data_IF_713787828048
#
_entry.id   IF_713787828048
#
_cell.length_a   1.000
_cell.length_b   1.000
_cell.length_c   1.000
_cell.angle_alpha   90.00
_cell.angle_beta   90.00
_cell.angle_gamma   90.00
#
_symmetry.space_group_name_H-M   'P 1'
#
loop_
_entity.id
_entity.type
_entity.pdbx_description
1 polymer ?
#
# COMPACT_ATOMS: atom_id res chain seq x y z
N UNK A 1 31.09 121.05 -23.27
CA UNK A 1 31.98 119.65 -22.70
C UNK A 1 32.30 120.42 -21.47
N UNK A 2 32.07 119.95 -20.83
CA UNK A 2 32.10 119.62 -19.12
C UNK A 2 33.76 119.35 -18.45
N UNK A 3 34.25 120.03 -18.05
CA UNK A 3 35.58 119.63 -17.43
C UNK A 3 36.15 119.54 -15.75
N UNK A 4 36.19 118.86 -15.36
CA UNK A 4 36.29 118.63 -13.93
C UNK A 4 37.20 120.16 -13.10
N UNK A 5 36.55 121.13 -12.56
CA UNK A 5 36.82 122.51 -11.87
C UNK A 5 38.20 122.38 -10.72
N UNK A 6 38.63 120.90 -10.33
CA UNK A 6 39.90 120.14 -9.42
C UNK A 6 40.56 120.17 -10.43
N UNK A 7 40.85 118.93 -11.09
CA UNK A 7 41.75 118.29 -12.07
C UNK A 7 41.57 118.71 -13.55
N UNK A 8 41.06 119.68 -13.99
CA UNK A 8 40.81 119.69 -15.14
C UNK A 8 40.22 118.55 -16.22
N UNK A 9 40.15 117.44 -15.86
CA UNK A 9 40.20 116.44 -16.76
C UNK A 9 38.56 116.56 -17.44
N UNK A 10 38.06 115.76 -18.51
CA UNK A 10 36.80 115.94 -19.29
C UNK A 10 35.87 115.07 -18.42
N UNK A 11 34.73 115.67 -18.27
CA UNK A 11 33.80 114.81 -17.32
C UNK A 11 32.65 114.16 -18.70
N UNK A 12 31.95 113.44 -18.30
CA UNK A 12 30.90 112.78 -19.02
C UNK A 12 29.58 113.67 -18.61
N UNK A 13 28.78 113.32 -19.50
CA UNK A 13 27.81 113.91 -19.12
C UNK A 13 26.44 113.55 -18.43
N UNK A 14 26.52 114.19 -16.90
CA UNK A 14 25.64 113.53 -16.05
C UNK A 14 26.30 112.91 -14.62
N UNK A 15 27.68 113.23 -14.86
CA UNK A 15 28.84 112.36 -14.07
C UNK A 15 28.87 113.54 -12.44
N UNK A 16 28.12 112.80 -11.59
CA UNK A 16 28.37 114.01 -10.56
C UNK A 16 29.15 113.96 -9.30
N UNK A 17 30.83 112.97 -9.84
CA UNK A 17 31.96 112.83 -9.19
C UNK A 17 32.97 112.73 -10.21
N UNK A 18 34.21 112.93 -10.30
CA UNK A 18 35.34 112.85 -11.33
C UNK A 18 35.94 111.67 -11.02
N UNK A 19 35.94 110.82 -11.87
CA UNK A 19 36.57 109.45 -12.02
C UNK A 19 38.01 109.67 -11.38
N UNK A 20 38.95 110.57 -11.73
CA UNK A 20 39.82 110.73 -11.88
C UNK A 20 40.55 111.32 -10.49
N UNK A 21 39.72 112.02 -10.01
CA UNK A 21 39.96 113.08 -8.79
C UNK A 21 38.92 112.44 -7.64
N UNK A 22 38.02 111.98 -7.94
CA UNK A 22 36.56 112.24 -6.93
C UNK A 22 36.22 112.77 -6.34
N UNK A 23 36.31 114.20 -6.96
CA UNK A 23 35.87 115.47 -6.57
C UNK A 23 34.18 115.69 -7.06
N UNK A 24 33.26 115.83 -6.30
CA UNK A 24 31.60 116.05 -6.23
C UNK A 24 31.51 117.06 -6.77
N UNK A 25 30.93 117.39 -8.09
CA UNK A 25 30.13 118.22 -8.85
C UNK A 25 28.73 118.55 -8.30
N UNK A 26 28.37 119.56 -7.84
CA UNK A 26 26.98 119.53 -7.42
C UNK A 26 26.14 119.75 -8.36
N UNK A 27 24.46 119.43 -8.10
CA UNK A 27 24.02 120.01 -6.87
C UNK A 27 22.99 118.74 -7.21
N UNK A 28 21.75 118.26 -6.19
CA UNK A 28 20.60 117.48 -6.50
C UNK A 28 19.26 118.20 -6.67
N UNK A 29 19.30 117.87 -7.95
CA UNK A 29 17.55 118.47 -8.86
C UNK A 29 17.16 117.00 -8.83
N UNK A 30 15.37 117.50 -8.29
CA UNK A 30 14.45 116.29 -8.51
C UNK A 30 13.88 115.45 -9.22
N UNK A 31 14.39 114.39 -9.58
CA UNK A 31 13.58 114.08 -10.82
C UNK A 31 12.91 112.46 -9.89
N UNK A 32 11.18 112.85 -10.91
CA UNK A 32 10.19 111.85 -10.62
C UNK A 32 9.40 110.99 -12.05
N UNK A 33 9.13 110.16 -12.32
CA UNK A 33 9.20 109.16 -11.90
C UNK A 33 9.50 107.53 -12.77
N UNK A 34 10.25 106.64 -12.44
CA UNK A 34 10.01 105.50 -13.28
C UNK A 34 10.02 103.95 -12.29
N UNK A 35 9.56 103.66 -12.59
CA UNK A 35 8.48 101.86 -12.14
C UNK A 35 9.72 101.34 -11.16
N UNK A 36 9.55 101.81 -9.45
CA UNK A 36 10.09 100.77 -8.25
C UNK A 36 9.40 99.14 -8.63
N UNK A 37 10.17 98.32 -8.67
CA UNK A 37 9.19 97.35 -8.32
C UNK A 37 9.12 97.18 -7.03
N UNK A 38 7.73 96.64 -7.14
CA UNK A 38 7.15 96.37 -5.31
C UNK A 38 7.94 95.34 -4.74
N UNK A 39 8.57 95.47 -3.89
CA UNK A 39 8.28 94.70 -2.71
C UNK A 39 7.59 94.54 -2.14
N UNK A 40 6.24 93.33 -2.49
CA UNK A 40 5.26 93.20 -1.54
C UNK A 40 5.81 92.41 -0.74
N UNK A 41 5.78 92.93 0.41
CA UNK A 41 5.51 92.43 2.46
C UNK A 41 4.34 92.41 1.96
N UNK A 42 4.21 91.24 2.04
CA UNK A 42 2.56 90.51 2.30
C UNK A 42 2.61 89.97 3.76
N UNK A 43 1.85 90.57 4.37
CA UNK A 43 1.42 90.87 5.75
C UNK A 43 0.15 89.61 5.92
N UNK A 44 0.95 88.34 6.29
CA UNK A 44 -0.03 87.25 6.35
C UNK A 44 -0.73 88.05 7.82
N UNK A 45 -2.24 87.79 7.94
CA UNK A 45 -3.29 88.08 8.77
C UNK A 45 -3.17 86.98 9.80
N UNK A 46 -2.86 88.04 10.93
CA UNK A 46 -2.75 86.92 12.41
C UNK A 46 -3.68 85.97 13.00
N UNK A 47 -4.44 86.12 11.92
CA UNK A 47 -5.85 84.96 12.18
C UNK A 47 -5.36 83.78 11.67
N UNK A 48 -4.86 84.02 10.43
CA UNK A 48 -4.50 82.52 9.77
C UNK A 48 -3.74 81.91 10.05
N UNK A 49 -2.97 81.92 10.69
CA UNK A 49 -1.91 81.22 11.49
C UNK A 49 -2.57 80.25 12.34
N UNK A 50 -3.38 80.77 13.00
CA UNK A 50 -4.41 80.04 13.60
C UNK A 50 -5.06 78.55 13.26
N UNK A 51 -5.01 78.44 11.97
CA UNK A 51 -5.69 77.48 11.09
C UNK A 51 -4.56 77.20 9.83
N UNK A 52 -3.44 77.86 9.40
CA UNK A 52 -2.13 77.70 8.90
C UNK A 52 -1.82 76.24 10.02
N UNK A 53 -1.06 76.30 11.41
CA UNK A 53 -0.56 75.99 12.00
C UNK A 53 -1.07 74.11 12.08
N UNK A 54 -2.34 74.49 12.44
CA UNK A 54 -3.14 72.76 12.37
C UNK A 54 -2.98 71.80 11.09
N UNK A 55 -3.61 73.22 10.42
CA UNK A 55 -3.23 72.21 8.55
C UNK A 55 -1.79 71.86 8.28
N UNK A 56 -0.75 72.20 8.54
CA UNK A 56 0.51 71.78 8.70
C UNK A 56 0.94 70.93 9.27
N UNK A 57 0.69 70.93 10.50
CA UNK A 57 1.08 70.10 11.29
C UNK A 57 -0.39 68.69 11.31
N UNK A 58 -1.15 68.51 10.39
CA UNK A 58 -1.97 67.52 9.94
C UNK A 58 -1.23 67.18 8.80
N UNK A 59 -0.81 67.94 7.93
CA UNK A 59 0.67 67.56 6.48
C UNK A 59 1.25 66.38 6.64
N UNK A 60 2.13 67.26 7.82
CA UNK A 60 3.16 66.69 8.61
C UNK A 60 3.00 65.10 8.86
N UNK A 61 2.12 64.69 9.84
CA UNK A 61 1.24 63.53 9.96
C UNK A 61 1.08 62.49 8.80
N UNK A 62 0.47 63.24 8.15
CA UNK A 62 0.13 62.38 6.68
C UNK A 62 0.88 62.23 6.22
N UNK A 63 2.06 63.23 5.81
CA UNK A 63 3.64 62.60 5.21
C UNK A 63 4.24 61.62 6.01
N UNK A 64 4.70 61.70 7.17
CA UNK A 64 5.10 60.63 7.95
C UNK A 64 4.43 59.12 8.35
N UNK A 65 2.68 59.52 7.88
CA UNK A 65 2.19 58.12 8.00
C UNK A 65 2.35 57.63 7.01
N UNK A 66 1.99 58.45 5.58
CA UNK A 66 2.33 57.72 4.28
C UNK A 66 3.85 57.44 4.18
N UNK A 67 4.88 57.82 4.60
CA UNK A 67 6.18 57.30 4.77
C UNK A 67 6.26 55.93 5.11
N UNK A 68 5.90 55.82 6.61
CA UNK A 68 6.11 54.97 7.61
C UNK A 68 5.17 53.53 6.62
N UNK A 69 4.02 53.88 6.61
CA UNK A 69 2.89 53.14 5.69
C UNK A 69 3.67 52.44 4.27
N UNK A 70 4.20 53.13 3.21
CA UNK A 70 4.96 53.17 2.43
C UNK A 70 6.14 52.08 2.96
N UNK A 71 6.14 52.27 3.41
CA UNK A 71 7.89 51.14 4.10
C UNK A 71 6.91 49.32 4.42
N UNK A 72 5.84 49.77 5.08
CA UNK A 72 5.29 48.40 5.77
C UNK A 72 4.65 47.62 4.04
N UNK A 73 4.45 48.36 3.23
CA UNK A 73 4.04 48.14 2.09
C UNK A 73 5.30 47.11 1.04
N UNK A 74 5.93 47.56 1.37
CA UNK A 74 7.24 46.92 0.06
C UNK A 74 7.34 45.44 0.24
N UNK A 75 7.95 45.07 -0.77
CA UNK A 75 8.07 43.11 -0.84
C UNK A 75 9.33 42.60 0.04
N UNK A 76 10.09 43.59 0.33
CA UNK A 76 11.29 43.32 1.33
C UNK A 76 10.54 43.16 2.44
N UNK A 77 9.25 43.45 3.28
CA UNK A 77 8.34 43.38 4.59
C UNK A 77 7.65 41.92 4.27
N UNK A 78 6.78 41.94 3.32
CA UNK A 78 7.01 40.44 3.29
C UNK A 78 7.81 39.29 3.35
N UNK A 79 8.92 39.60 2.85
CA UNK A 79 9.90 38.91 2.71
C UNK A 79 10.52 38.12 4.07
N UNK A 80 10.70 39.42 4.98
CA UNK A 80 11.21 39.89 6.94
C UNK A 80 10.31 38.50 7.34
N UNK A 81 9.17 39.24 7.07
CA UNK A 81 8.27 38.47 7.85
C UNK A 81 8.54 36.65 7.61
N UNK A 82 8.24 36.71 6.17
CA UNK A 82 8.32 35.00 6.07
C UNK A 82 9.42 34.51 6.78
N UNK A 83 11.36 34.99 6.70
CA UNK A 83 12.19 34.49 6.81
C UNK A 83 12.39 34.36 8.80
N UNK A 84 11.19 35.65 9.46
CA UNK A 84 11.52 35.66 10.64
C UNK A 84 10.14 34.77 11.40
N UNK A 85 8.85 34.03 10.51
CA UNK A 85 8.21 33.25 10.69
C UNK A 85 8.98 31.85 10.76
N UNK A 86 9.70 31.22 9.37
CA UNK A 86 10.34 30.06 9.79
C UNK A 86 10.99 30.30 10.67
N UNK A 87 12.35 31.03 10.74
CA UNK A 87 12.97 31.09 11.69
C UNK A 87 12.93 30.91 13.73
N UNK A 88 11.78 31.63 13.79
CA UNK A 88 11.28 31.54 14.70
C UNK A 88 10.75 30.36 15.39
N UNK A 89 10.06 29.34 14.31
CA UNK A 89 9.02 28.88 13.88
C UNK A 89 7.66 29.15 14.70
N UNK A 90 7.15 30.60 13.83
CA UNK A 90 6.06 30.90 14.14
C UNK A 90 4.68 30.42 13.25
N UNK A 91 4.59 29.13 13.64
CA UNK A 91 3.30 28.51 12.74
C UNK A 91 2.26 29.53 12.41
N UNK A 92 1.90 30.32 13.41
CA UNK A 92 0.41 31.26 13.25
C UNK A 92 0.62 31.79 11.66
N UNK A 93 1.93 33.05 12.06
CA UNK A 93 2.23 34.15 11.46
C UNK A 93 2.28 33.45 9.58
N UNK A 94 3.27 32.19 9.90
CA UNK A 94 3.58 31.37 8.29
C UNK A 94 2.21 31.16 7.86
N UNK A 95 1.00 30.31 8.13
CA UNK A 95 0.07 30.10 7.86
C UNK A 95 -0.70 31.27 7.61
N UNK A 96 -0.73 32.29 7.99
CA UNK A 96 -1.39 33.77 7.65
C UNK A 96 -0.52 33.82 6.23
N UNK A 97 0.78 33.87 6.18
CA UNK A 97 1.26 33.48 4.91
C UNK A 97 0.89 33.23 3.70
N UNK A 98 1.14 31.82 3.94
CA UNK A 98 0.70 31.12 3.19
C UNK A 98 -0.75 31.12 2.28
N UNK A 99 -1.85 30.95 3.33
CA UNK A 99 -3.02 31.75 3.12
C UNK A 99 -3.57 32.91 2.39
N UNK A 100 -2.08 33.99 2.38
CA UNK A 100 -2.62 35.00 1.84
C UNK A 100 -1.81 35.36 0.60
N UNK A 101 -0.97 34.05 -0.05
CA UNK A 101 -0.25 33.80 -1.34
C UNK A 101 -1.29 33.18 -1.86
N UNK A 102 -2.14 32.16 -1.29
CA UNK A 102 -2.48 31.15 -2.58
C UNK A 102 -3.85 31.18 -1.63
N UNK A 103 -5.02 30.19 -2.85
CA UNK A 103 -6.32 29.68 -2.46
C UNK A 103 -6.43 28.41 -3.11
N UNK A 104 -5.60 27.78 -3.21
CA UNK A 104 -5.65 26.30 -3.90
C UNK A 104 -5.85 25.48 -2.47
N UNK A 105 -5.09 25.75 -1.63
CA UNK A 105 -5.04 25.17 -0.27
C UNK A 105 -5.26 25.12 1.18
N UNK A 106 -6.21 25.57 2.12
CA UNK A 106 -6.55 25.96 2.79
C UNK A 106 -5.41 25.47 4.47
N UNK A 107 -4.22 25.73 4.25
CA UNK A 107 -3.34 26.01 5.71
C UNK A 107 -4.09 26.01 6.81
N UNK A 108 -3.79 25.15 7.93
CA UNK A 108 -3.80 25.34 9.18
C UNK A 108 -2.27 25.30 10.03
N UNK A 109 -2.62 25.96 11.24
CA UNK A 109 -1.46 26.74 12.15
C UNK A 109 -0.79 25.26 12.39
N UNK A 110 -1.59 23.93 12.58
CA UNK A 110 -0.86 22.75 13.13
C UNK A 110 -0.39 21.79 11.89
N UNK A 111 -0.56 22.30 10.36
CA UNK A 111 -0.12 21.74 9.64
C UNK A 111 1.54 22.07 9.07
N UNK A 112 1.76 23.18 9.44
CA UNK A 112 2.70 24.33 9.04
C UNK A 112 4.14 23.81 9.30
N UNK A 113 4.55 22.96 11.17
CA UNK A 113 5.38 22.47 11.56
C UNK A 113 6.37 21.78 10.33
N UNK A 114 6.16 20.88 9.47
CA UNK A 114 6.80 19.97 8.90
C UNK A 114 7.22 20.84 7.47
N UNK A 115 6.15 22.21 7.35
CA UNK A 115 6.64 22.71 6.24
C UNK A 115 7.93 23.92 6.70
N UNK A 116 8.46 24.05 7.70
CA UNK A 116 9.09 24.93 8.16
C UNK A 116 10.53 23.77 8.04
N UNK A 117 10.33 22.60 8.72
CA UNK A 117 11.13 21.45 8.39
C UNK A 117 11.92 21.49 7.36
N UNK A 118 10.56 20.87 6.09
CA UNK A 118 11.46 20.86 5.22
C UNK A 118 11.99 21.95 4.21
N UNK A 119 11.77 23.42 4.95
CA UNK A 119 12.53 24.63 4.22
C UNK A 119 14.04 24.38 4.88
N UNK A 120 13.90 23.74 6.08
CA UNK A 120 15.12 24.15 6.93
C UNK A 120 16.52 23.14 7.25
N UNK A 121 15.56 22.13 7.00
CA UNK A 121 16.54 20.39 6.98
C UNK A 121 16.93 20.16 5.72
N UNK A 122 16.36 20.23 4.37
CA UNK A 122 16.54 19.67 2.90
C UNK A 122 16.92 20.83 1.90
N UNK A 123 17.10 22.48 2.72
CA UNK A 123 17.18 23.12 1.90
C UNK A 123 18.13 24.31 2.61
N UNK A 124 19.19 24.63 1.98
CA UNK A 124 19.59 26.52 2.62
C UNK A 124 18.75 27.33 2.86
N UNK A 125 17.82 27.06 3.75
CA UNK A 125 16.99 28.03 3.94
C UNK A 125 17.15 29.62 3.61
N UNK A 126 18.56 30.44 4.15
CA UNK A 126 19.08 31.54 3.82
C UNK A 126 18.88 31.46 2.11
N UNK A 127 19.88 30.51 1.45
CA UNK A 127 19.81 30.95 0.19
C UNK A 127 18.47 31.12 -0.86
N UNK A 128 17.30 30.20 -0.32
CA UNK A 128 15.97 30.67 -0.53
C UNK A 128 15.77 32.31 -0.22
N UNK A 129 16.08 32.37 1.11
CA UNK A 129 15.55 33.94 1.15
C UNK A 129 16.10 34.81 0.30
N UNK A 130 16.98 34.93 0.13
CA UNK A 130 18.01 35.56 -0.96
C UNK A 130 17.73 35.70 -2.39
N UNK A 131 17.08 34.65 -3.08
CA UNK A 131 16.41 34.36 -3.75
C UNK A 131 15.27 35.03 -4.05
N UNK A 132 14.70 35.26 -2.99
CA UNK A 132 13.22 35.69 -3.17
C UNK A 132 13.52 36.95 -2.97
N UNK A 133 14.39 37.75 -2.30
CA UNK A 133 15.66 39.43 -2.13
C UNK A 133 15.82 39.72 -3.55
N UNK A 134 16.54 38.85 -4.23
CA UNK A 134 16.66 38.78 -5.70
C UNK A 134 15.44 38.99 -6.64
N UNK A 135 14.17 38.41 -6.21
CA UNK A 135 13.08 38.30 -7.13
C UNK A 135 12.37 39.87 -6.33
N UNK A 136 12.37 40.00 -5.19
CA UNK A 136 12.05 41.43 -5.05
C UNK A 136 12.53 43.20 -5.58
N UNK A 137 13.49 43.07 -6.28
CA UNK A 137 14.22 44.11 -6.61
C UNK A 137 13.75 43.57 -8.74
N UNK A 138 13.62 42.49 -8.96
CA UNK A 138 13.14 42.16 -10.56
C UNK A 138 11.34 43.03 -10.55
N UNK A 139 10.63 42.83 -9.56
CA UNK A 139 9.24 42.98 -9.35
C UNK A 139 9.53 44.18 -9.47
N UNK A 140 10.09 44.95 -8.77
CA UNK A 140 10.26 46.66 -9.06
C UNK A 140 10.40 46.64 -10.63
N UNK A 141 11.29 45.87 -11.56
CA UNK A 141 11.65 46.43 -12.99
C UNK A 141 10.90 45.65 -13.93
N UNK A 142 9.78 45.30 -13.78
CA UNK A 142 8.82 44.37 -14.20
C UNK A 142 8.97 43.53 -15.06
N UNK A 143 10.27 42.60 -14.37
CA UNK A 143 10.73 41.28 -15.10
C UNK A 143 10.03 40.22 -14.48
N UNK A 144 9.83 39.29 -15.67
CA UNK A 144 9.44 38.14 -15.47
C UNK A 144 10.02 37.39 -14.04
N UNK A 145 9.39 36.83 -12.92
CA UNK A 145 9.59 36.15 -12.28
C UNK A 145 9.40 34.83 -12.54
N UNK A 146 10.25 33.76 -12.21
CA UNK A 146 9.90 32.22 -12.07
C UNK A 146 10.11 31.60 -10.50
N UNK A 147 9.13 30.72 -10.54
CA UNK A 147 9.74 29.86 -9.12
C UNK A 147 10.66 29.48 -8.10
N UNK A 148 11.37 30.23 -6.81
CA UNK A 148 12.23 29.00 -6.85
C UNK A 148 12.01 27.72 -6.37
N UNK A 149 13.01 27.11 -6.48
CA UNK A 149 13.06 25.37 -6.89
C UNK A 149 14.00 25.33 -5.29
N UNK A 150 13.10 23.78 -4.73
CA UNK A 150 14.49 23.45 -3.94
C UNK A 150 15.45 22.19 -5.55
N UNK A 151 16.66 21.20 -4.79
CA UNK A 151 17.18 20.99 -5.68
C UNK A 151 16.90 19.62 -6.34
N UNK A 152 15.58 19.36 -6.30
CA UNK A 152 15.13 18.20 -6.49
C UNK A 152 13.56 18.82 -7.76
N UNK A 153 14.16 20.03 -8.12
CA UNK A 153 13.45 20.94 -9.40
C UNK A 153 11.52 20.92 -8.40
N UNK A 154 11.40 21.00 -7.08
CA UNK A 154 10.02 21.54 -6.80
C UNK A 154 10.00 22.98 -6.60
N UNK A 155 8.94 23.64 -7.13
CA UNK A 155 8.66 24.49 -6.88
C UNK A 155 8.18 24.85 -5.29
N UNK A 156 9.10 25.66 -4.60
CA UNK A 156 8.34 25.95 -3.19
C UNK A 156 7.63 27.48 -3.37
N UNK A 157 8.45 28.45 -4.00
CA UNK A 157 7.51 30.05 -3.65
C UNK A 157 7.74 30.80 -4.77
N UNK A 158 6.70 32.11 -5.08
CA UNK A 158 7.30 33.14 -5.75
C UNK A 158 6.64 34.15 -5.12
N UNK A 159 7.23 35.28 -5.28
CA UNK A 159 7.22 36.06 -5.16
C UNK A 159 5.97 37.16 -6.06
N UNK A 160 4.89 37.51 -5.88
CA UNK A 160 3.70 38.58 -6.73
C UNK A 160 3.24 39.69 -6.02
N UNK A 161 2.73 40.27 -6.36
CA UNK A 161 2.24 41.60 -6.56
C UNK A 161 0.87 41.17 -6.25
N UNK A 162 -0.15 41.52 -5.50
CA UNK A 162 -1.79 41.70 -5.47
C UNK A 162 -1.65 42.77 -6.42
N UNK A 163 -3.51 42.41 -7.32
CA UNK A 163 -3.59 42.94 -8.17
C UNK A 163 -4.11 44.04 -7.67
N UNK A 164 -5.16 44.32 -6.57
CA UNK A 164 -5.32 45.56 -5.49
C UNK A 164 -4.84 46.17 -4.27
N UNK A 165 -4.37 47.55 -4.79
CA UNK A 165 -3.50 48.53 -3.89
C UNK A 165 -4.27 47.87 -2.38
N UNK A 166 -3.69 48.43 -1.16
CA UNK A 166 -4.53 48.51 0.00
C UNK A 166 -4.93 50.07 0.08
N UNK A 167 -6.03 50.82 0.21
CA UNK A 167 -6.71 51.53 0.15
C UNK A 167 -6.44 52.60 -1.06
N UNK A 168 -6.48 51.94 -2.03
CA UNK A 168 -6.32 52.79 -3.28
C UNK A 168 -4.72 53.09 -3.82
N UNK A 169 -3.90 52.72 -3.01
CA UNK A 169 -2.47 53.82 -3.13
C UNK A 169 -1.28 52.98 -3.19
N UNK A 170 -1.12 52.06 -1.79
CA UNK A 170 -0.17 50.92 -1.75
C UNK A 170 -0.11 49.91 -2.19
N UNK A 171 0.65 49.36 -3.24
CA UNK A 171 1.28 48.51 -3.60
C UNK A 171 0.82 47.44 -2.77
N UNK A 172 0.68 45.85 -2.67
CA UNK A 172 0.64 44.72 -2.02
C UNK A 172 1.46 43.56 -2.18
N UNK A 173 2.25 42.95 -1.93
CA UNK A 173 3.05 41.64 -2.19
C UNK A 173 2.77 40.54 -1.19
N UNK A 174 2.65 39.42 -1.86
CA UNK A 174 2.61 38.45 -1.37
C UNK A 174 3.81 37.32 -1.58
N UNK A 175 3.90 35.80 -1.20
CA UNK A 175 4.48 34.98 -1.67
C UNK A 175 4.06 34.05 -1.83
N UNK A 176 3.45 33.27 -3.28
CA UNK A 176 2.81 32.55 -3.27
C UNK A 176 3.38 31.37 -3.07
N UNK A 177 2.84 30.43 -2.53
CA UNK A 177 3.60 29.14 -1.47
C UNK A 177 2.96 27.93 -3.00
N UNK A 178 3.60 26.95 -3.42
CA UNK A 178 3.20 25.66 -4.27
C UNK A 178 3.37 24.47 -3.52
N UNK A 179 2.07 23.67 -3.45
CA UNK A 179 2.09 22.39 -3.08
C UNK A 179 2.55 21.83 -3.79
N UNK A 180 2.29 20.26 -3.37
CA UNK A 180 3.38 18.70 -4.14
C UNK A 180 1.96 17.98 -4.07
N UNK A 181 1.36 17.48 -4.97
CA UNK A 181 0.67 16.45 -5.62
C UNK A 181 1.22 14.91 -4.77
N UNK A 182 0.55 14.62 -4.33
CA UNK A 182 0.64 13.40 -3.39
C UNK A 182 -0.29 12.24 -4.43
N UNK A 183 0.74 11.17 -4.97
CA UNK A 183 0.02 10.05 -5.88
C UNK A 183 0.05 9.05 -5.03
N UNK A 184 -0.21 7.95 -5.00
CA UNK A 184 -0.53 6.93 -4.30
C UNK A 184 -0.51 5.82 -5.17
N UNK A 185 0.03 4.77 -4.92
CA UNK A 185 -0.11 2.88 -5.63
C UNK A 185 -0.27 2.60 -4.60
N UNK A 186 -0.89 0.64 -4.55
CA UNK A 186 -0.26 0.19 -3.56
C UNK A 186 0.21 -1.54 -4.81
N UNK A 187 0.88 -1.85 -4.52
CA UNK A 187 0.75 -3.57 -4.63
C UNK A 187 -0.42 -4.24 -4.32
N UNK A 188 -1.54 -3.96 -3.86
CA UNK A 188 -2.44 -4.98 -4.05
C UNK A 188 -3.64 -4.14 -4.78
N UNK A 189 -4.28 -4.89 -5.52
CA UNK A 189 -5.75 -4.51 -5.87
C UNK A 189 -6.82 -3.64 -4.70
N UNK A 190 -7.90 -2.96 -5.35
CA UNK A 190 -8.83 -2.66 -4.43
C UNK A 190 -8.56 -2.10 -3.05
N UNK A 191 -7.13 -1.12 -3.17
CA UNK A 191 -6.69 -0.64 -2.47
C UNK A 191 -7.62 0.68 -1.55
N UNK A 192 -8.21 1.27 -0.76
CA UNK A 192 -8.43 2.14 -0.13
C UNK A 192 -7.66 2.91 0.21
N UNK A 193 -7.24 4.27 -0.09
CA UNK A 193 -6.08 5.02 0.64
C UNK A 193 -7.08 6.55 0.99
N UNK A 194 -6.63 7.24 2.16
CA UNK A 194 -6.99 8.19 2.54
C UNK A 194 -5.51 8.86 3.12
N UNK A 195 -5.99 10.45 3.18
CA UNK A 195 -5.23 11.21 4.03
C UNK A 195 -6.37 11.96 4.82
N UNK A 196 -5.54 12.37 6.25
CA UNK A 196 -6.78 12.98 6.89
C UNK A 196 -6.76 14.01 6.46
N UNK A 197 -8.34 14.19 6.67
CA UNK A 197 -8.80 15.68 6.20
C UNK A 197 -9.07 15.65 4.71
N UNK A 198 -8.86 14.85 3.70
CA UNK A 198 -9.35 14.56 2.34
C UNK A 198 -10.40 12.89 2.48
N UNK A 199 -11.02 13.09 1.17
CA UNK A 199 -12.13 12.09 1.15
C UNK A 199 -11.12 10.71 0.78
N UNK A 200 -11.56 9.87 1.08
CA UNK A 200 -10.65 8.43 0.81
C UNK A 200 -10.68 8.37 -0.88
N UNK A 201 -9.42 7.54 -1.54
CA UNK A 201 -10.01 7.30 -3.04
C UNK A 201 -9.20 5.46 -2.91
N UNK A 202 -9.73 4.83 -3.92
CA UNK A 202 -9.58 3.58 -3.86
C UNK A 202 -8.58 3.20 -5.23
N UNK A 203 -7.82 2.81 -5.30
CA UNK A 203 -6.46 1.99 -6.31
C UNK A 203 -7.27 0.71 -6.52
N UNK A 204 -7.92 0.61 -8.00
CA UNK A 204 -8.73 -0.43 -8.95
C UNK A 204 -7.72 -1.61 -8.84
N UNK A 205 -6.33 -1.21 -9.74
CA UNK A 205 -5.68 -2.50 -9.50
C UNK A 205 -4.25 -2.18 -9.40
N UNK A 206 -3.00 -2.99 -9.91
CA UNK A 206 -1.96 -2.66 -8.94
C UNK A 206 -1.13 -1.36 -10.15
N UNK A 207 -1.46 -1.25 -11.21
CA UNK A 207 -0.88 -0.51 -12.23
C UNK A 207 -1.81 0.89 -11.74
N UNK A 208 -2.70 1.34 -10.92
CA UNK A 208 -3.25 2.32 -11.03
C UNK A 208 -2.39 2.97 -10.02
N UNK A 209 -2.50 4.58 -10.12
CA UNK A 209 -1.90 5.67 -9.12
C UNK A 209 -3.06 6.62 -8.92
N UNK A 210 -3.17 6.78 -7.92
CA UNK A 210 -4.61 7.31 -7.58
C UNK A 210 -3.55 8.71 -6.75
N UNK A 211 -4.22 10.04 -7.39
CA UNK A 211 -3.84 11.45 -6.65
C UNK A 211 -4.65 11.68 -5.56
N UNK A 212 -4.30 11.88 -4.20
CA UNK A 212 -4.86 12.23 -3.43
C UNK A 212 -4.76 13.41 -3.36
N UNK A 213 -4.47 14.72 -4.34
CA UNK A 213 -4.26 15.84 -4.65
C UNK A 213 -3.09 16.68 -3.82
N UNK A 214 -2.84 18.15 -4.41
CA UNK A 214 -1.57 18.89 -3.72
C UNK A 214 -2.11 18.85 -2.01
N UNK A 215 -0.75 19.21 -1.42
CA UNK A 215 -0.57 19.49 0.18
C UNK A 215 0.52 20.28 0.63
N UNK A 216 0.63 20.92 1.23
CA UNK A 216 2.49 21.22 2.04
C UNK A 216 3.13 19.71 2.17
N UNK A 217 4.08 20.22 2.07
CA UNK A 217 5.48 19.06 2.90
C UNK A 217 4.74 19.28 4.51
N UNK A 218 5.15 18.28 5.53
CA UNK A 218 4.29 17.99 6.65
C UNK A 218 3.94 16.86 7.37
N UNK A 219 3.82 16.43 8.43
CA UNK A 219 3.67 15.24 9.14
C UNK A 219 2.69 14.88 8.74
N UNK A 220 2.50 14.03 7.45
CA UNK A 220 1.40 13.31 6.67
C UNK A 220 1.78 11.95 6.93
N UNK A 221 0.16 11.52 7.17
CA UNK A 221 -0.09 9.97 7.35
C UNK A 221 -0.91 9.06 6.29
N UNK A 222 -0.77 8.44 5.36
CA UNK A 222 -1.50 7.37 4.45
C UNK A 222 -1.71 6.71 5.37
N UNK A 223 -3.47 6.13 5.46
CA UNK A 223 -4.18 5.30 6.25
C UNK A 223 -4.60 4.15 4.53
N UNK A 224 -4.20 3.22 4.36
CA UNK A 224 -4.46 1.92 3.67
C UNK A 224 -5.22 0.94 4.26
N UNK A 225 -6.13 0.65 3.42
CA UNK A 225 -6.82 -0.97 3.72
C UNK A 225 -7.06 -1.49 2.42
N UNK A 226 -6.26 -2.97 2.42
CA UNK A 226 -6.98 -3.81 1.42
C UNK A 226 -7.50 -4.60 1.69
N UNK A 227 -8.92 -5.10 1.65
CA UNK A 227 -9.99 -6.36 1.82
C UNK A 227 -9.59 -7.42 0.51
N UNK A 228 -8.83 -8.40 0.94
CA UNK A 228 -9.08 -9.74 0.18
C UNK A 228 -9.97 -10.25 0.81
N UNK A 229 -10.41 -11.66 -0.19
CA UNK A 229 -11.15 -12.51 -0.04
C UNK A 229 -11.28 -13.46 1.39
N UNK A 230 -9.71 -13.44 1.43
CA UNK A 230 -9.11 -14.42 2.70
C UNK A 230 -8.26 -13.44 3.97
N UNK A 231 -7.74 -12.42 3.25
CA UNK A 231 -6.97 -11.54 4.76
C UNK A 231 -7.94 -10.10 4.01
N UNK A 232 -7.02 -9.63 5.69
CA UNK A 232 -7.80 -7.52 5.64
C UNK A 232 -6.16 -7.33 5.72
N UNK A 233 -5.60 -6.25 5.03
CA UNK A 233 -4.52 -5.73 5.02
C UNK A 233 -4.46 -4.51 5.70
N UNK A 234 -3.79 -3.45 6.74
CA UNK A 234 -4.24 -2.51 7.15
C UNK A 234 -2.65 -1.68 7.15
N UNK A 235 -2.42 -0.67 6.81
CA UNK A 235 -1.12 -0.14 6.70
C UNK A 235 -1.53 1.54 7.00
N UNK A 236 -0.47 1.77 8.25
CA UNK A 236 -0.30 3.24 8.19
C UNK A 236 1.41 4.08 8.35
N UNK A 237 1.28 4.69 7.24
CA UNK A 237 2.69 5.00 6.88
C UNK A 237 2.89 6.40 6.83
N UNK A 238 3.87 6.84 7.12
CA UNK A 238 4.60 8.29 7.28
C UNK A 238 5.12 8.57 5.97
N UNK A 239 4.69 9.94 5.03
CA UNK A 239 5.43 10.56 3.69
C UNK A 239 6.14 10.75 3.99
N UNK A 240 6.92 10.70 3.60
CA UNK A 240 8.53 11.87 3.31
C UNK A 240 8.79 12.55 2.22
N UNK A 241 8.60 13.59 2.01
CA UNK A 241 8.73 14.53 1.34
C UNK A 241 9.80 15.34 0.38
N UNK A 242 10.92 14.97 1.02
CA UNK A 242 12.48 14.54 0.79
C UNK A 242 12.34 13.67 -0.61
N UNK A 243 11.52 13.06 -0.72
CA UNK A 243 11.73 11.80 -2.19
C UNK A 243 10.88 12.95 -3.38
N UNK A 244 10.16 13.72 -3.32
CA UNK A 244 9.00 14.44 -4.02
C UNK A 244 10.61 15.30 -5.23
N UNK A 245 9.70 14.78 -6.68
CA UNK A 245 10.39 15.85 -7.45
C UNK A 245 9.62 16.33 -8.45
N UNK A 246 10.18 17.66 -9.03
CA UNK A 246 9.21 18.25 -9.67
C UNK A 246 7.35 18.52 -9.19
N UNK A 247 7.11 18.45 -8.05
CA UNK A 247 5.86 19.13 -7.31
C UNK A 247 5.27 17.54 -7.03
N UNK A 248 5.58 16.61 -7.63
CA UNK A 248 5.15 15.17 -7.40
C UNK A 248 6.05 14.38 -6.23
N UNK A 249 5.21 13.66 -5.29
CA UNK A 249 5.14 12.80 -4.42
C UNK A 249 4.93 11.24 -4.62
N UNK A 250 5.19 10.47 -5.27
CA UNK A 250 4.69 9.54 -5.31
C UNK A 250 5.09 8.64 -3.96
N UNK A 251 4.01 7.91 -3.73
CA UNK A 251 4.27 6.62 -2.66
C UNK A 251 3.40 5.97 -3.01
N UNK A 252 4.40 4.23 -2.60
CA UNK A 252 4.35 3.09 -3.37
C UNK A 252 3.72 2.40 -1.60
N UNK A 253 2.52 2.14 -1.34
CA UNK A 253 1.92 0.94 -0.11
C UNK A 253 2.01 -0.29 -0.63
N UNK A 254 3.46 -0.97 0.55
CA UNK A 254 3.56 -2.06 0.13
C UNK A 254 3.05 -3.35 1.86
N UNK A 255 1.66 -3.80 1.08
CA UNK A 255 1.36 -4.82 2.11
C UNK A 255 2.21 -6.51 2.60
N UNK A 256 2.19 -6.92 3.43
CA UNK A 256 3.23 -8.05 3.79
C UNK A 256 2.17 -9.50 3.30
N UNK A 257 2.12 -9.97 1.90
CA UNK A 257 1.21 -10.38 1.88
C UNK A 257 1.60 -11.02 0.25
N UNK A 258 1.00 -12.20 0.07
CA UNK A 258 1.53 -13.10 -1.52
C UNK A 258 0.31 -13.76 -1.72
N UNK A 259 -0.09 -14.10 -3.59
CA UNK A 259 -0.67 -14.92 -3.65
C UNK A 259 -0.03 -16.33 -3.84
N UNK A 260 -0.59 -17.60 -3.33
CA UNK A 260 0.05 -18.61 -3.48
C UNK A 260 -0.26 -19.81 -3.75
N UNK A 261 0.48 -20.74 -4.52
CA UNK A 261 0.45 -22.14 -4.85
C UNK A 261 0.36 -23.16 -3.92
N UNK A 262 -1.10 -23.54 -3.67
CA UNK A 262 -1.58 -25.05 -3.31
C UNK A 262 -1.05 -25.97 -3.98
N UNK A 263 -0.63 -27.54 -3.46
CA UNK A 263 -0.74 -28.55 -4.46
C UNK A 263 -1.29 -29.87 -3.22
N UNK A 264 -1.52 -30.77 -3.40
CA UNK A 264 -2.00 -31.82 -3.14
C UNK A 264 -1.43 -33.08 -3.42
N UNK A 265 -1.66 -34.88 -2.64
CA UNK A 265 -1.83 -35.65 -3.46
C UNK A 265 -2.98 -36.52 -3.64
N UNK A 266 -3.75 -35.47 -3.88
CA UNK A 266 -5.11 -35.14 -4.09
C UNK A 266 -5.80 -34.45 -4.69
N UNK A 267 -6.20 -34.27 -5.90
CA UNK A 267 -6.86 -32.76 -6.70
C UNK A 267 -7.92 -32.23 -5.96
N UNK A 268 -9.23 -33.74 -5.84
CA UNK A 268 -10.49 -33.35 -5.65
C UNK A 268 -10.49 -32.68 -3.93
N UNK A 269 -9.06 -32.53 -3.18
CA UNK A 269 -9.09 -32.32 -1.63
C UNK A 269 -9.87 -30.61 -1.59
N UNK A 270 -10.88 -30.12 -1.02
CA UNK A 270 -11.38 -28.95 -0.53
C UNK A 270 -10.52 -28.42 0.09
N UNK A 271 -9.97 -27.26 -0.13
CA UNK A 271 -9.19 -25.93 0.78
C UNK A 271 -9.69 -25.18 1.35
N UNK A 272 -9.28 -25.44 2.51
CA UNK A 272 -9.37 -24.53 4.00
C UNK A 272 -8.54 -23.62 4.49
N UNK A 273 -9.12 -21.96 4.16
CA UNK A 273 -8.44 -20.66 5.39
C UNK A 273 -8.97 -20.48 6.81
N UNK A 274 -8.38 -20.48 7.44
CA UNK A 274 -8.43 -20.22 8.74
C UNK A 274 -9.86 -20.94 9.25
N UNK A 275 -10.04 -22.02 8.97
CA UNK A 275 -11.19 -22.49 9.36
C UNK A 275 -12.65 -22.87 8.30
N UNK A 276 -12.64 -21.72 7.63
CA UNK A 276 -13.52 -21.33 6.27
C UNK A 276 -12.95 -22.51 5.41
N UNK A 277 -14.15 -23.23 4.82
CA UNK A 277 -13.91 -23.34 3.17
C UNK A 277 -14.36 -22.68 2.31
N UNK A 278 -12.88 -22.12 1.20
CA UNK A 278 -12.98 -21.11 0.38
C UNK A 278 -13.52 -21.61 -1.19
N UNK A 279 -14.65 -22.70 -0.99
CA UNK A 279 -15.00 -23.34 -2.01
C UNK A 279 -14.55 -23.61 -3.51
N UNK A 280 -13.51 -24.52 -3.12
CA UNK A 280 -12.37 -24.89 -4.50
C UNK A 280 -11.82 -25.94 -3.91
N UNK A 281 -11.78 -26.94 -5.06
CA UNK A 281 -10.25 -27.85 -4.82
C UNK A 281 -9.22 -27.35 -5.17
N UNK A 282 -8.27 -28.19 -4.76
CA UNK A 282 -6.62 -28.08 -4.96
C UNK A 282 -6.43 -28.39 -6.71
N UNK A 283 -7.28 -28.63 -7.19
CA UNK A 283 -7.23 -29.34 -8.31
C UNK A 283 -7.62 -28.29 -9.80
N UNK A 284 -8.56 -27.68 -8.62
CA UNK A 284 -9.12 -26.04 -9.37
C UNK A 284 -8.25 -24.60 -9.09
N UNK A 285 -7.98 -24.61 -8.40
CA UNK A 285 -6.78 -23.60 -7.84
C UNK A 285 -5.69 -23.39 -8.56
N UNK A 286 -5.53 -22.24 -9.20
CA UNK A 286 -4.52 -21.31 -9.79
C UNK A 286 -3.67 -20.92 -9.01
N UNK A 287 -4.19 -19.57 -8.16
CA UNK A 287 -3.47 -19.04 -7.14
C UNK A 287 -4.62 -18.42 -6.21
N UNK A 288 -3.90 -18.21 -4.85
CA UNK A 288 -4.84 -17.99 -4.06
C UNK A 288 -4.16 -16.76 -3.44
N UNK A 289 -4.86 -15.47 -2.91
CA UNK A 289 -4.31 -14.39 -2.37
C UNK A 289 -5.23 -13.18 -2.62
N UNK A 290 -4.77 -11.94 -2.37
CA UNK A 290 -4.22 -11.96 -2.05
C UNK A 290 -4.04 -12.61 -0.44
N UNK A 291 -3.46 -13.29 0.66
CA UNK A 291 -2.81 -13.85 1.77
C UNK A 291 -2.10 -13.26 2.83
N UNK A 292 -2.41 -12.99 3.94
CA UNK A 292 -1.08 -12.59 4.96
C UNK A 292 -0.04 -13.32 4.85
N UNK A 293 1.19 -13.14 4.80
CA UNK A 293 2.08 -14.03 5.24
C UNK A 293 3.17 -13.57 6.05
N UNK A 294 2.17 -13.25 7.64
CA UNK A 294 2.63 -12.74 8.66
C UNK A 294 2.72 -14.21 9.86
N UNK A 295 2.03 -15.26 9.21
CA UNK A 295 1.83 -16.16 10.69
C UNK A 295 0.42 -15.99 10.77
N UNK A 296 -0.88 -15.11 10.56
CA UNK A 296 -1.78 -14.90 11.04
C UNK A 296 -2.69 -16.31 10.40
N UNK A 297 -2.26 -16.25 9.35
CA UNK A 297 -2.97 -17.35 8.24
C UNK A 297 -2.92 -18.89 8.14
N UNK A 298 -3.79 -19.81 8.38
CA UNK A 298 -3.64 -21.09 8.49
C UNK A 298 -4.54 -21.65 7.51
N UNK A 299 -3.59 -22.72 6.42
CA UNK A 299 -4.11 -23.60 5.14
C UNK A 299 -4.42 -24.95 5.66
N UNK A 300 -4.81 -25.64 5.46
CA UNK A 300 -5.15 -27.24 5.30
C UNK A 300 -5.61 -27.45 4.35
N UNK A 301 -6.07 -28.80 3.83
CA UNK A 301 -7.11 -29.45 3.04
C UNK A 301 -7.91 -30.52 3.61
N UNK A 302 -8.93 -30.83 2.71
CA UNK A 302 -10.43 -31.66 3.97
C UNK A 302 -10.48 -32.13 2.80
N UNK A 303 -10.33 -33.90 2.89
CA UNK A 303 -11.17 -34.85 1.82
C UNK A 303 -11.89 -35.65 2.78
N UNK A 304 -12.99 -36.18 1.73
CA UNK A 304 -13.82 -37.71 2.39
C UNK A 304 -12.88 -38.86 1.36
N UNK A 305 -12.79 -39.39 2.33
CA UNK A 305 -12.46 -41.18 1.95
C UNK A 305 -13.18 -41.62 2.35
N UNK A 306 -12.95 -43.20 2.21
CA UNK A 306 -13.85 -44.09 2.82
C UNK A 306 -13.97 -44.73 3.99
N UNK A 307 -12.88 -44.41 4.49
CA UNK A 307 -12.88 -44.23 5.95
C UNK A 307 -13.06 -43.48 6.48
N UNK A 308 -13.10 -42.31 6.21
CA UNK A 308 -13.94 -41.25 6.54
C UNK A 308 -13.49 -39.68 5.95
N UNK A 309 -13.80 -38.56 6.63
CA UNK A 309 -12.76 -37.82 6.58
C UNK A 309 -11.63 -36.99 6.97
N UNK A 310 -10.66 -36.64 6.45
CA UNK A 310 -9.31 -36.32 6.53
C UNK A 310 -9.05 -34.36 6.73
N UNK A 311 -8.01 -34.32 7.35
CA UNK A 311 -7.27 -33.22 7.28
C UNK A 311 -5.80 -33.78 6.44
N UNK A 312 -5.56 -33.03 5.94
CA UNK A 312 -4.01 -32.52 5.49
C UNK A 312 -3.28 -32.39 6.46
N UNK A 313 -2.55 -31.90 6.56
CA UNK A 313 -1.08 -30.98 7.56
C UNK A 313 -1.58 -29.45 7.44
N UNK A 314 -1.43 -29.15 8.52
CA UNK A 314 -2.32 -27.68 8.64
C UNK A 314 -0.67 -26.50 8.38
N UNK A 315 -0.60 -26.20 7.74
CA UNK A 315 0.16 -25.12 7.28
C UNK A 315 0.02 -23.78 7.78
N UNK A 316 0.95 -22.90 8.52
CA UNK A 316 0.65 -21.46 8.76
C UNK A 316 1.90 -20.55 7.69
N UNK A 317 0.78 -19.74 7.00
CA UNK A 317 1.35 -19.05 5.80
C UNK A 317 2.43 -17.76 6.17
N UNK A 318 3.92 -18.18 6.09
CA UNK A 318 4.77 -17.14 6.40
C UNK A 318 5.65 -16.37 5.44
N UNK A 319 5.33 -17.36 4.07
CA UNK A 319 6.13 -16.86 2.99
C UNK A 319 4.91 -16.61 1.65
N UNK A 320 5.48 -16.93 0.80
CA UNK A 320 5.14 -17.14 -0.98
C UNK A 320 5.05 -18.83 -1.62
N UNK A 321 6.15 -19.23 -0.87
CA UNK A 321 6.21 -21.04 -1.00
C UNK A 321 5.58 -21.46 -1.53
N UNK A 322 5.26 -22.39 -2.13
CA UNK A 322 4.74 -23.81 -2.46
C UNK A 322 4.04 -24.12 -0.82
N UNK A 323 2.79 -24.57 -1.41
CA UNK A 323 1.85 -25.01 0.21
C UNK A 323 2.04 -26.28 -0.42
N UNK A 324 2.47 -27.48 -0.16
CA UNK A 324 1.96 -29.15 -0.17
C UNK A 324 0.85 -29.48 0.89
N UNK A 325 -0.37 -29.62 1.15
CA UNK A 325 -1.41 -30.31 1.87
C UNK A 325 -1.81 -31.51 1.25
N UNK A 326 -0.53 -32.45 1.98
CA UNK A 326 -0.54 -33.70 1.73
C UNK A 326 -1.35 -34.75 2.60
N UNK A 327 -2.16 -35.66 2.49
CA UNK A 327 -2.46 -36.49 2.92
C UNK A 327 -1.66 -37.63 3.27
N UNK A 328 -1.95 -38.34 4.70
CA UNK A 328 -1.40 -39.45 5.23
C UNK A 328 -1.79 -40.95 4.39
N UNK A 329 -1.38 -41.22 3.36
CA UNK A 329 -2.46 -42.22 2.71
C UNK A 329 -1.72 -43.79 3.23
N UNK A 330 -3.43 -44.35 2.99
CA UNK A 330 -3.43 -45.80 3.56
C UNK A 330 -3.57 -46.80 2.06
N UNK A 331 -3.16 -47.69 2.22
CA UNK A 331 -3.41 -48.50 1.23
C UNK A 331 -4.56 -49.03 0.98
N UNK A 332 -5.70 -49.29 1.75
CA UNK A 332 -7.49 -49.41 1.55
C UNK A 332 -7.80 -48.17 1.05
N UNK A 333 -7.02 -47.15 0.82
CA UNK A 333 -7.52 -45.39 0.39
C UNK A 333 -6.85 -45.76 -1.02
N UNK A 334 -6.16 -46.19 -1.51
CA UNK A 334 -5.17 -46.58 -2.76
C UNK A 334 -6.01 -47.19 -3.77
N UNK A 335 -6.93 -48.24 -3.15
CA UNK A 335 -7.47 -49.47 -4.09
C UNK A 335 -8.87 -48.63 -4.79
N UNK A 336 -8.83 -48.05 -6.03
CA UNK A 336 -9.57 -47.48 -6.89
C UNK A 336 -10.92 -48.34 -7.02
N UNK A 337 -11.03 -49.47 -7.01
CA UNK A 337 -11.83 -50.08 -7.03
C UNK A 337 -11.72 -51.42 -6.10
N UNK A 338 -12.45 -51.51 -4.83
CA UNK A 338 -12.21 -52.47 -4.13
C UNK A 338 -12.89 -54.08 -4.25
N UNK A 339 -14.36 -53.44 -4.89
CA UNK A 339 -15.30 -54.76 -4.95
C UNK A 339 -14.46 -55.25 -6.12
N UNK A 340 -13.61 -54.66 -7.41
CA UNK A 340 -13.36 -55.54 -8.56
C UNK A 340 -12.10 -56.14 -8.02
N UNK A 341 -11.16 -55.57 -7.40
CA UNK A 341 -9.64 -56.25 -6.50
C UNK A 341 -10.32 -57.14 -5.60
N UNK A 342 -10.77 -57.05 -4.78
CA UNK A 342 -11.09 -58.08 -3.87
C UNK A 342 -12.12 -59.43 -4.69
N UNK A 343 -12.84 -59.26 -5.26
CA UNK A 343 -13.75 -60.41 -5.99
C UNK A 343 -12.59 -61.01 -6.94
N UNK A 344 -11.48 -60.53 -7.26
CA UNK A 344 -10.75 -61.05 -8.12
C UNK A 344 -9.43 -62.08 -7.13
N UNK A 345 -8.68 -61.37 -6.01
CA UNK A 345 -8.10 -61.84 -4.88
C UNK A 345 -8.85 -63.19 -4.33
N UNK A 346 -10.14 -62.86 -3.85
CA UNK A 346 -10.90 -64.16 -3.03
C UNK A 346 -11.04 -65.52 -4.41
N UNK A 347 -11.25 -64.71 -5.47
CA UNK A 347 -11.50 -66.36 -6.00
C UNK A 347 -9.77 -67.00 -7.06
N UNK A 348 -9.03 -65.93 -6.44
CA UNK A 348 -7.84 -66.81 -6.95
C UNK A 348 -7.53 -67.43 -5.61
N UNK A 349 -7.67 -67.01 -4.13
CA UNK A 349 -7.27 -67.12 -3.09
C UNK A 349 -8.28 -68.74 -2.58
N UNK A 350 -9.21 -68.85 -3.22
CA UNK A 350 -9.79 -69.81 -2.91
C UNK A 350 -10.01 -71.03 -3.81
N UNK A 351 -9.51 -70.67 -5.31
CA UNK A 351 -8.83 -71.58 -6.01
C UNK A 351 -7.52 -72.44 -5.89
N UNK A 352 -6.57 -71.59 -5.12
CA UNK A 352 -5.39 -72.46 -4.76
C UNK A 352 -5.70 -72.80 -3.42
N UNK A 353 -6.48 -72.21 -2.65
CA UNK A 353 -6.51 -73.18 -1.23
C UNK A 353 -7.18 -74.83 -1.96
N UNK A 354 -8.36 -74.85 -2.69
CA UNK A 354 -8.69 -76.00 -3.36
C UNK A 354 -7.17 -76.64 -3.70
N UNK A 355 -6.43 -75.97 -4.60
CA UNK A 355 -5.29 -76.69 -5.06
C UNK A 355 -4.68 -77.00 -4.23
N UNK A 356 -4.17 -76.47 -2.77
CA UNK A 356 -3.58 -76.56 -2.23
C UNK A 356 -4.17 -77.99 -0.96
N UNK A 357 -5.38 -78.07 -0.99
CA UNK A 357 -6.15 -79.14 -0.45
C UNK A 357 -6.04 -80.17 -1.27
N UNK A 358 -6.13 -80.40 -2.43
CA UNK A 358 -6.52 -81.74 -3.20
C UNK A 358 -5.02 -82.13 -3.61
N UNK A 359 -3.82 -81.31 -3.57
CA UNK A 359 -2.19 -81.96 -3.86
C UNK A 359 -1.45 -82.27 -2.43
N UNK A 360 -2.01 -81.74 -1.07
CA UNK A 360 -1.42 -81.53 0.11
C UNK A 360 0.01 -80.63 -0.01
N UNK A 361 -0.22 -79.47 -0.88
CA UNK A 361 0.96 -78.67 -1.02
C UNK A 361 0.76 -76.84 -0.62
N UNK A 362 0.91 -76.75 0.82
CA UNK A 362 0.52 -75.69 1.12
C UNK A 362 0.88 -74.07 0.37
N UNK A 363 2.36 -74.35 -0.17
CA UNK A 363 3.15 -73.87 -0.76
C UNK A 363 1.94 -73.10 -2.19
N UNK A 364 0.82 -73.67 -2.83
CA UNK A 364 0.18 -72.85 -3.65
C UNK A 364 -0.78 -71.62 -3.00
N UNK A 365 -0.79 -71.79 -1.84
CA UNK A 365 -1.64 -70.56 -1.14
C UNK A 365 -1.07 -69.73 -0.13
N UNK A 366 0.17 -70.16 -0.18
CA UNK A 366 0.72 -69.27 1.43
C UNK A 366 1.19 -67.81 1.11
N UNK A 367 1.35 -67.60 -0.04
CA UNK A 367 1.61 -66.36 -0.35
C UNK A 367 0.18 -65.10 -0.29
N UNK A 368 -0.83 -65.76 -0.36
CA UNK A 368 -2.19 -64.99 -0.15
C UNK A 368 -3.09 -65.02 1.50
N UNK A 369 -2.01 -65.27 1.95
CA UNK A 369 -2.52 -65.44 3.27
C UNK A 369 -1.62 -64.53 4.65
N UNK A 370 -2.20 -63.88 5.57
CA UNK A 370 -1.47 -63.40 5.95
C UNK A 370 -0.34 -64.28 7.36
N UNK A 371 1.12 -63.93 7.25
CA UNK A 371 1.91 -65.26 8.04
C UNK A 371 1.49 -64.88 9.58
N UNK A 372 1.49 -63.65 10.31
CA UNK A 372 0.51 -63.45 11.09
C UNK A 372 -0.83 -64.34 11.85
N UNK A 373 -1.50 -64.07 10.47
CA UNK A 373 -3.17 -64.69 10.95
C UNK A 373 -3.09 -65.98 11.66
N UNK A 374 -3.98 -66.01 12.45
CA UNK A 374 -4.96 -67.25 12.17
C UNK A 374 -5.53 -68.42 10.79
N UNK A 375 -5.38 -67.65 9.84
CA UNK A 375 -5.64 -68.94 8.66
C UNK A 375 -4.76 -69.50 8.39
N UNK A 376 -3.49 -69.07 8.15
CA UNK A 376 -2.04 -69.07 7.81
C UNK A 376 -1.79 -70.82 8.29
N UNK A 377 -2.04 -70.79 9.32
CA UNK A 377 -2.14 -72.48 9.97
C UNK A 377 -3.65 -73.23 10.07
N UNK A 378 -4.45 -72.16 10.02
CA UNK A 378 -5.60 -73.18 9.74
C UNK A 378 -5.54 -73.65 8.43
N UNK A 379 -5.38 -73.23 7.49
CA UNK A 379 -5.40 -73.56 6.10
C UNK A 379 -5.06 -75.27 5.64
N UNK A 380 -3.09 -74.29 6.06
CA UNK A 380 -2.11 -75.58 6.09
C UNK A 380 -2.63 -76.49 6.73
N UNK A 381 -3.25 -77.09 7.95
CA UNK A 381 -3.70 -78.07 9.18
C UNK A 381 -4.89 -78.42 8.27
N UNK A 382 -5.72 -77.58 7.85
CA UNK A 382 -7.11 -78.28 6.99
C UNK A 382 -6.83 -78.92 5.53
N UNK A 383 -5.79 -78.51 4.92
CA UNK A 383 -5.71 -78.99 3.50
C UNK A 383 -4.86 -80.32 3.75
N UNK A 384 -4.36 -80.38 5.11
CA UNK A 384 -3.32 -82.30 5.01
C UNK A 384 -4.18 -82.56 5.79
N UNK A 385 -5.38 -82.34 6.80
CA UNK A 385 -6.52 -83.24 7.16
C UNK A 385 -7.24 -83.70 5.97
N UNK A 386 -7.64 -82.89 5.09
CA UNK A 386 -8.97 -83.77 4.03
C UNK A 386 -8.06 -84.97 3.00
N UNK A 387 -7.40 -83.93 2.63
CA UNK A 387 -6.28 -84.84 1.72
C UNK A 387 -5.72 -86.74 2.86
N UNK A 388 -5.14 -86.64 3.93
CA UNK A 388 -5.24 -87.37 4.69
C UNK A 388 -6.52 -88.38 4.87
N UNK A 389 -7.67 -88.11 4.51
CA UNK A 389 -8.93 -88.34 4.42
C UNK A 389 -9.47 -88.61 2.85
N UNK A 390 -8.33 -88.11 1.96
CA UNK A 390 -9.00 -88.59 0.43
C UNK A 390 -10.35 -87.42 -0.33
N UNK A 391 -10.36 -86.69 0.94
CA UNK A 391 -11.07 -86.06 0.14
C UNK A 391 -10.52 -84.85 -0.42
N UNK A 392 -11.12 -84.82 -1.88
CA UNK A 392 -10.90 -83.59 -2.63
C UNK A 392 -11.96 -82.39 -3.05
N UNK A 393 -11.61 -81.42 -3.97
CA UNK A 393 -12.20 -80.36 -3.63
C UNK A 393 -12.48 -79.91 -5.60
N UNK A 394 -13.66 -79.39 -5.87
CA UNK A 394 -13.04 -78.50 -7.20
C UNK A 394 -14.37 -77.49 -7.24
N UNK A 395 -13.77 -76.18 -7.07
CA UNK A 395 -14.40 -74.98 -7.21
C UNK A 395 -15.16 -74.52 -8.20
N UNK A 396 -16.58 -74.52 -7.92
CA UNK A 396 -17.42 -74.02 -9.01
C UNK A 396 -17.39 -72.32 -9.50
N UNK A 397 -18.23 -72.30 -8.12
CA UNK A 397 -18.04 -70.24 -8.23
C UNK A 397 -17.95 -69.92 -6.51
N UNK A 398 -17.55 -68.44 -7.46
CA UNK A 398 -16.70 -67.57 -6.19
C UNK A 398 -17.37 -66.15 -6.48
N UNK A 399 -18.04 -65.26 -5.47
CA UNK A 399 -18.82 -63.93 -5.99
C UNK A 399 -18.71 -63.41 -4.46
N UNK A 400 -18.05 -62.61 -4.78
CA UNK A 400 -17.78 -61.25 -3.64
C UNK A 400 -19.13 -60.45 -3.69
N UNK A 401 -20.13 -61.16 -2.57
CA UNK A 401 -21.65 -59.98 -2.32
C UNK A 401 -21.42 -58.65 -1.64
N UNK A 402 -20.32 -58.40 -0.75
CA UNK A 402 -20.31 -57.50 -0.08
C UNK A 402 -18.77 -57.22 0.09
N UNK A 403 -18.36 -55.65 0.99
CA UNK A 403 -17.24 -55.58 1.49
C UNK A 403 -17.65 -54.69 2.38
N UNK A 404 -16.54 -54.14 3.24
CA UNK A 404 -16.53 -53.41 4.47
C UNK A 404 -14.92 -52.92 4.85
N UNK A 405 -14.45 -51.89 4.68
CA UNK A 405 -13.57 -51.09 5.23
C UNK A 405 -13.48 -51.21 6.38
N UNK A 406 -12.78 -52.00 7.52
CA UNK A 406 -12.87 -51.70 8.77
C UNK A 406 -11.85 -50.76 9.39
N UNK A 407 -10.72 -50.74 8.71
CA UNK A 407 -9.67 -49.51 9.31
C UNK A 407 -8.64 -49.78 7.67
N UNK A 408 -7.63 -48.40 8.15
CA UNK A 408 -6.43 -48.12 7.45
C UNK A 408 -6.17 -49.31 6.19
N UNK A 409 -5.98 -50.77 7.18
CA UNK A 409 -5.21 -51.82 6.09
C UNK A 409 -6.33 -53.26 6.06
N UNK A 410 -7.26 -52.97 6.31
CA UNK A 410 -7.81 -54.13 6.77
C UNK A 410 -9.37 -53.80 6.14
N UNK A 411 -10.11 -55.20 5.39
CA UNK A 411 -11.45 -55.68 5.08
C UNK A 411 -11.79 -56.27 5.73
N UNK A 412 -13.39 -56.62 5.31
CA UNK A 412 -14.19 -57.49 5.83
C UNK A 412 -14.76 -57.86 4.22
N UNK A 413 -14.51 -59.04 4.17
CA UNK A 413 -15.05 -59.75 2.62
C UNK A 413 -16.51 -60.69 2.67
N UNK A 414 -17.43 -60.20 2.13
CA UNK A 414 -18.46 -61.25 2.63
C UNK A 414 -19.07 -62.25 0.84
N UNK A 415 -18.51 -63.51 0.86
CA UNK A 415 -18.48 -64.01 -0.13
C UNK A 415 -19.53 -65.54 -0.32
N UNK A 416 -19.88 -65.24 -1.82
CA UNK A 416 -20.57 -66.31 -1.44
C UNK A 416 -19.83 -67.74 -2.70
N UNK A 417 -19.67 -68.93 -2.36
CA UNK A 417 -18.88 -70.05 -2.54
C UNK A 417 -19.44 -71.30 -2.66
N UNK A 418 -19.59 -71.86 -3.90
CA UNK A 418 -19.81 -73.46 -4.66
C UNK A 418 -18.71 -74.03 -4.64
N UNK A 419 -18.87 -75.54 -4.45
CA UNK A 419 -18.22 -76.40 -4.72
C UNK A 419 -18.59 -77.87 -5.19
N UNK A 420 -17.97 -78.86 -5.67
CA UNK A 420 -18.51 -80.17 -5.43
C UNK A 420 -17.07 -80.70 -4.33
N UNK A 421 -17.57 -81.58 -3.72
CA UNK A 421 -16.76 -81.94 -2.82
C UNK A 421 -16.68 -83.94 -3.12
N UNK A 422 -15.68 -84.40 -3.56
CA UNK A 422 -15.49 -85.61 -3.40
C UNK A 422 -15.20 -86.44 -2.03
N UNK A 423 -15.85 -87.46 -1.70
CA UNK A 423 -15.21 -88.29 -0.50
C UNK A 423 -14.93 -89.85 -0.77
N UNK A 424 -13.97 -90.25 -0.49
CA UNK A 424 -14.37 -91.87 -0.78
C UNK A 424 -15.07 -93.01 0.39
N UNK A 425 -15.79 -92.34 1.37
CA UNK A 425 -16.50 -92.97 2.60
C UNK A 425 -17.73 -93.18 2.01
N UNK A 426 -18.22 -92.00 0.73
CA UNK A 426 -19.68 -92.06 0.18
C UNK A 426 -19.89 -92.05 -1.14
N UNK A 427 -19.16 -92.40 -2.05
CA UNK A 427 -18.34 -92.86 -3.12
C UNK A 427 -19.45 -91.93 -4.02
N UNK A 428 -19.55 -90.72 -3.84
CA UNK A 428 -20.50 -90.05 -4.67
C UNK A 428 -20.26 -88.04 -4.52
N UNK A 429 -19.78 -87.18 -5.59
CA UNK A 429 -19.79 -85.93 -4.64
C UNK A 429 -20.77 -84.88 -4.48
N UNK A 430 -20.69 -84.18 -4.08
CA UNK A 430 -21.49 -83.43 -2.80
C UNK A 430 -21.48 -82.00 -3.36
N UNK A 431 -21.92 -81.57 -3.97
CA UNK A 431 -22.47 -80.21 -3.92
C UNK A 431 -22.65 -79.35 -2.86
N UNK A 432 -22.39 -78.34 -2.61
CA UNK A 432 -21.85 -77.70 -1.58
C UNK A 432 -21.83 -76.25 -1.55
N UNK A 433 -22.50 -75.14 -1.22
CA UNK A 433 -22.58 -73.72 -1.05
C UNK A 433 -22.76 -72.92 -0.04
N UNK A 434 -21.53 -71.83 0.15
CA UNK A 434 -21.20 -71.39 1.81
C UNK A 434 -21.31 -69.85 1.29
N UNK A 435 -22.00 -69.10 2.47
CA UNK A 435 -21.57 -68.01 2.73
C UNK A 435 -20.41 -67.82 4.01
N UNK A 436 -19.31 -67.18 3.32
CA UNK A 436 -18.21 -66.79 4.26
C UNK A 436 -17.83 -65.48 4.86
N UNK A 437 -17.61 -65.03 5.76
CA UNK A 437 -16.90 -63.85 5.66
C UNK A 437 -15.09 -63.92 6.10
N UNK A 438 -14.51 -62.85 5.25
CA UNK A 438 -13.24 -62.78 5.49
C UNK A 438 -12.32 -61.84 6.18
N UNK A 439 -11.34 -61.88 7.00
CA UNK A 439 -10.83 -60.48 7.53
C UNK A 439 -9.35 -60.56 6.23
N UNK A 440 -9.31 -59.48 5.36
CA UNK A 440 -8.46 -59.77 4.70
C UNK A 440 -7.52 -58.04 5.05
N UNK A 441 -6.20 -58.38 5.22
CA UNK A 441 -5.35 -57.39 5.29
C UNK A 441 -4.39 -57.06 3.84
N UNK A 442 -3.78 -55.22 3.90
CA UNK A 442 -3.27 -55.07 2.93
C UNK A 442 -2.11 -55.11 3.76
N UNK A 443 -0.83 -55.96 2.86
CA UNK A 443 0.31 -55.31 2.84
C UNK A 443 1.55 -53.97 3.07
N UNK A 444 2.43 -54.02 3.48
CA UNK A 444 3.04 -53.10 3.01
C UNK A 444 3.59 -52.91 1.68
N UNK A 445 3.51 -53.70 0.90
CA UNK A 445 3.45 -53.94 -0.77
C UNK A 445 2.37 -53.63 -1.33
N UNK A 446 1.34 -53.60 -0.78
CA UNK A 446 -0.29 -53.50 -0.96
C UNK A 446 -1.15 -54.28 -1.84
N UNK A 447 -0.35 -56.11 -1.25
CA UNK A 447 -1.18 -56.97 -1.24
C UNK A 447 -2.48 -57.66 -0.67
N UNK A 448 -3.34 -58.05 -0.92
CA UNK A 448 -4.40 -58.50 0.23
C UNK A 448 -3.88 -59.99 0.68
N UNK A 449 -4.04 -59.69 1.74
CA UNK A 449 -3.72 -61.48 2.73
C UNK A 449 -4.99 -61.59 3.22
N UNK A 450 -5.62 -62.78 3.46
CA UNK A 450 -6.37 -63.67 3.95
C UNK A 450 -5.86 -63.76 5.32
N UNK A 451 -6.53 -62.97 6.62
CA UNK A 451 -5.53 -62.91 7.70
C UNK A 451 -6.74 -63.92 8.14
N UNK A 452 -7.71 -63.84 8.14
CA UNK A 452 -8.98 -64.50 9.02
C UNK A 452 -10.10 -65.07 8.38
N UNK A 453 -10.15 -66.49 8.42
CA UNK A 453 -11.80 -66.79 8.06
C UNK A 453 -12.78 -66.37 9.39
N UNK A 454 -13.68 -65.46 9.44
CA UNK A 454 -14.61 -64.96 10.18
C UNK A 454 -15.72 -65.65 10.67
N UNK A 455 -15.96 -66.31 9.36
CA UNK A 455 -17.63 -67.48 9.83
C UNK A 455 -17.04 -68.26 8.52
N UNK A 456 -18.09 -68.91 8.53
CA UNK A 456 -18.68 -69.44 7.10
C UNK A 456 -19.74 -70.08 7.33
N UNK A 457 -20.80 -70.60 6.91
CA UNK A 457 -22.49 -71.01 6.65
C UNK A 457 -22.85 -71.75 5.68
N UNK A 458 -22.89 -72.70 5.59
CA UNK A 458 -23.35 -74.05 4.50
C UNK A 458 -24.66 -73.72 4.13
N UNK A 459 -25.22 -73.35 2.87
CA UNK A 459 -26.37 -72.97 2.27
C UNK A 459 -27.26 -74.12 2.39
N UNK A 460 -27.94 -75.14 3.16
CA UNK A 460 -28.85 -76.45 2.86
C UNK A 460 -30.11 -75.88 1.48
#
# INVERSE_FOLDING_TARGET
MTFCKNCGSKLQQGQTFCNQCGEKNGEEVPLQPSSTRVKSSYHFPKKAWYYIIPIFALVIIVIGAYLFLSEQYKPNKVIDKFETAVKKKDTKDLTKLMNDGQTEILVKADDVEGYISYLTKENEFSDLVKQLQKQSSQIKGDQKLYPIKDQYGNELFILQKKAKKKWGIFDQYVIKFIPIDVKVSSNFPNTKVSIKGKKAKTIQSEDDVVDLGKTFPGTFQIEAESVGKYSTFKAKEKVDFSEASDNVLEHQINFEGDYISVYSNYSDAEIFINDKDIGMSVGDSEEIGPIATDGSVKIYAKRNFPTGSKKSQIITVTSNDDINLTFDESPTEKVEDPQTALTDFMRSYLSDSVSAINSNDFSYVSDKLDPDGPAYKESKDYAKYLYEKGITEESLNVEVTDYKILDATTFEVSTYEEYNIYSPKKDEDKFRAYKSIYKIKVDADWNFKVNKLVKTTEIK
#
